data_IF_652499170395
#
_entry.id   IF_652499170395
#
_cell.length_a   1.000
_cell.length_b   1.000
_cell.length_c   1.000
_cell.angle_alpha   90.00
_cell.angle_beta   90.00
_cell.angle_gamma   90.00
#
_symmetry.space_group_name_H-M   'P 1'
#
loop_
_entity.id
_entity.type
_entity.pdbx_description
1 polymer ?
#
# COMPACT_ATOMS: atom_id res chain seq x y z
N UNK A 1 -9.46 4.18 -41.39
CA UNK A 1 -9.67 4.79 -40.40
C UNK A 1 -8.95 4.27 -39.41
N UNK A 2 -7.72 5.29 -39.05
CA UNK A 2 -6.93 4.76 -37.77
C UNK A 2 -7.33 5.02 -36.25
N UNK A 3 -7.14 3.89 -35.66
CA UNK A 3 -7.45 3.34 -34.55
C UNK A 3 -7.66 4.59 -33.25
N UNK A 4 -7.16 6.11 -33.50
CA UNK A 4 -7.38 7.23 -32.72
C UNK A 4 -8.94 7.56 -33.52
N UNK A 5 -9.04 7.65 -34.49
CA UNK A 5 -10.87 8.03 -34.66
C UNK A 5 -12.17 7.62 -34.10
N UNK A 6 -11.35 6.52 -33.88
CA UNK A 6 -12.60 5.27 -33.51
C UNK A 6 -12.65 5.36 -32.16
N UNK A 7 -11.32 5.97 -31.29
CA UNK A 7 -11.55 6.39 -30.27
C UNK A 7 -12.48 7.40 -29.61
N UNK A 8 -12.19 8.29 -30.41
CA UNK A 8 -12.76 10.02 -30.14
C UNK A 8 -14.34 9.72 -30.71
N UNK A 9 -14.57 9.06 -31.43
CA UNK A 9 -16.23 8.78 -31.89
C UNK A 9 -17.09 7.71 -31.49
N UNK A 10 -15.93 6.91 -30.27
CA UNK A 10 -16.88 6.03 -29.43
C UNK A 10 -16.49 7.15 -27.95
N UNK A 11 -15.66 7.61 -27.65
CA UNK A 11 -15.72 8.59 -26.53
C UNK A 11 -16.95 9.81 -26.67
N UNK A 12 -17.20 10.95 -28.07
CA UNK A 12 -18.20 11.09 -27.95
C UNK A 12 -19.84 10.67 -28.31
N UNK A 13 -20.03 9.63 -28.82
CA UNK A 13 -20.77 8.72 -28.46
C UNK A 13 -21.20 8.03 -27.26
N UNK A 14 -20.29 7.63 -25.94
CA UNK A 14 -20.67 7.67 -24.87
C UNK A 14 -21.13 9.05 -23.98
N UNK A 15 -20.69 10.67 -24.39
CA UNK A 15 -21.72 11.45 -23.89
C UNK A 15 -22.57 11.92 -24.80
N UNK A 16 -22.79 11.21 -26.15
CA UNK A 16 -24.28 12.10 -26.12
C UNK A 16 -25.35 11.01 -26.13
N UNK A 17 -24.94 9.59 -25.82
CA UNK A 17 -26.49 8.99 -24.94
C UNK A 17 -26.27 9.07 -23.40
N UNK A 18 -26.21 9.60 -22.75
CA UNK A 18 -26.86 10.10 -21.48
C UNK A 18 -27.77 10.91 -21.34
N UNK A 19 -29.14 10.33 -21.04
CA UNK A 19 -30.26 11.63 -21.31
C UNK A 19 -29.76 12.53 -20.01
N UNK A 20 -30.29 13.45 -19.57
CA UNK A 20 -29.91 14.55 -19.40
C UNK A 20 -29.84 14.46 -17.52
N UNK A 21 -29.57 14.12 -16.95
CA UNK A 21 -29.24 13.35 -15.61
C UNK A 21 -28.01 14.32 -15.44
N UNK A 22 -28.01 15.31 -14.14
CA UNK A 22 -27.04 16.13 -13.87
C UNK A 22 -25.39 15.38 -13.90
N UNK A 23 -24.95 15.68 -15.06
CA UNK A 23 -23.81 15.56 -15.02
C UNK A 23 -22.36 16.31 -14.33
N UNK A 24 -21.70 15.91 -13.64
CA UNK A 24 -20.69 16.91 -12.87
C UNK A 24 -19.57 16.46 -13.31
N UNK A 25 -18.89 17.31 -14.15
CA UNK A 25 -17.30 17.05 -14.67
C UNK A 25 -16.47 17.14 -13.14
N UNK A 26 -15.49 16.44 -12.76
CA UNK A 26 -14.75 16.32 -11.55
C UNK A 26 -13.22 16.25 -12.08
N UNK A 27 -12.19 16.48 -11.54
CA UNK A 27 -10.77 16.72 -11.86
C UNK A 27 -10.27 16.86 -10.75
N UNK A 28 -9.05 16.05 -10.24
CA UNK A 28 -7.61 16.94 -9.32
C UNK A 28 -6.65 15.88 -10.14
N UNK A 29 -5.33 16.90 -9.22
CA UNK A 29 -4.42 16.55 -9.47
C UNK A 29 -3.42 16.48 -8.10
N UNK A 30 -2.65 15.44 -7.99
CA UNK A 30 -1.68 15.59 -6.55
C UNK A 30 -0.16 15.23 -7.31
N UNK A 31 0.32 15.53 -6.49
CA UNK A 31 1.89 15.41 -6.27
C UNK A 31 2.97 15.07 -5.49
N UNK A 32 3.35 14.02 -5.36
CA UNK A 32 4.35 12.94 -4.16
C UNK A 32 5.82 13.23 -4.63
N UNK A 33 6.58 13.40 -3.48
CA UNK A 33 7.84 13.43 -3.50
C UNK A 33 8.18 12.72 -2.56
N UNK A 34 9.79 11.61 -2.46
CA UNK A 34 10.13 10.84 -1.93
C UNK A 34 11.46 11.12 -1.82
N UNK A 35 12.12 11.70 -0.77
CA UNK A 35 13.94 11.15 -0.68
C UNK A 35 13.65 10.50 0.69
N UNK A 36 14.91 9.23 -0.17
CA UNK A 36 14.81 8.11 1.61
C UNK A 36 16.22 7.49 1.07
N UNK A 37 17.33 8.36 1.82
CA UNK A 37 18.65 7.64 2.80
C UNK A 37 18.74 6.38 3.05
N UNK A 38 19.08 5.74 2.70
CA UNK A 38 19.42 4.28 3.52
C UNK A 38 21.14 4.20 4.05
N UNK A 39 21.46 4.22 4.66
CA UNK A 39 22.55 4.08 5.30
C UNK A 39 22.92 3.05 6.64
N UNK A 40 23.32 1.41 6.20
CA UNK A 40 23.47 0.28 6.69
C UNK A 40 25.03 -0.12 6.57
N UNK A 41 25.52 -0.71 7.92
CA UNK A 41 26.59 -1.37 7.85
C UNK A 41 26.52 -2.81 7.22
N UNK A 42 27.33 -3.23 6.86
CA UNK A 42 27.58 -4.53 6.30
C UNK A 42 26.51 -5.59 6.77
N UNK A 43 26.41 -5.77 8.08
CA UNK A 43 25.81 -6.52 9.21
C UNK A 43 24.28 -5.97 8.86
N UNK A 44 24.04 -5.16 8.39
CA UNK A 44 22.54 -4.50 8.23
C UNK A 44 21.99 -4.88 6.83
N UNK A 45 22.91 -4.58 5.88
CA UNK A 45 22.18 -4.83 4.50
C UNK A 45 21.56 -6.29 4.39
N UNK A 46 21.70 -7.42 4.99
CA UNK A 46 20.58 -8.43 5.31
C UNK A 46 18.97 -7.93 5.43
N UNK A 47 18.93 -6.53 5.85
CA UNK A 47 17.53 -6.02 6.43
C UNK A 47 17.61 -5.16 4.64
N UNK A 48 18.26 -4.20 4.80
CA UNK A 48 18.04 -2.99 3.52
C UNK A 48 19.64 -2.43 3.17
N UNK A 49 18.96 -2.13 2.04
CA UNK A 49 21.19 -2.05 1.46
C UNK A 49 21.00 -0.46 1.63
N UNK A 50 22.09 -0.09 1.85
CA UNK A 50 22.36 1.34 1.52
C UNK A 50 22.52 1.60 0.06
N UNK A 51 21.72 2.77 0.10
CA UNK A 51 21.18 3.52 -1.07
C UNK A 51 20.20 4.52 -1.18
N UNK A 52 20.53 5.79 -1.48
CA UNK A 52 19.12 6.59 -1.66
C UNK A 52 18.40 6.74 -2.50
N UNK A 53 17.00 6.40 -2.50
CA UNK A 53 15.91 7.33 -3.34
C UNK A 53 15.60 8.46 -3.80
N UNK A 54 15.42 9.00 -5.14
CA UNK A 54 14.92 10.13 -5.09
C UNK A 54 13.49 9.79 -6.30
N UNK A 55 12.67 10.48 -6.01
CA UNK A 55 11.59 9.54 -6.68
C UNK A 55 10.15 11.13 -6.82
N UNK A 56 9.55 11.45 -7.59
CA UNK A 56 8.40 12.38 -8.06
C UNK A 56 7.33 11.59 -8.88
N UNK A 57 6.44 11.64 -8.41
CA UNK A 57 5.21 11.34 -9.07
C UNK A 57 4.09 12.14 -8.75
N UNK A 58 3.82 12.87 -10.25
CA UNK A 58 2.44 13.58 -10.19
C UNK A 58 1.46 12.67 -10.81
N UNK A 59 0.36 12.52 -10.65
CA UNK A 59 -1.10 12.34 -10.72
C UNK A 59 -1.99 13.25 -11.47
N UNK A 60 -2.67 13.03 -12.36
CA UNK A 60 -4.06 13.68 -12.96
C UNK A 60 -5.52 13.25 -13.20
N UNK A 61 -6.33 13.49 -12.91
CA UNK A 61 -7.29 12.73 -13.14
C UNK A 61 -8.36 13.25 -13.71
N UNK A 62 -9.28 12.71 -14.27
CA UNK A 62 -10.41 13.96 -14.40
C UNK A 62 -11.69 12.78 -15.19
N UNK A 63 -12.99 13.01 -14.46
CA UNK A 63 -13.86 12.35 -15.30
C UNK A 63 -15.33 12.86 -15.12
N UNK A 64 -16.28 11.62 -15.12
CA UNK A 64 -17.51 12.69 -14.84
C UNK A 64 -18.18 11.54 -13.26
N UNK A 65 -19.13 12.29 -12.93
CA UNK A 65 -19.85 11.94 -12.13
C UNK A 65 -21.58 11.96 -12.54
N UNK A 66 -22.21 11.00 -12.17
CA UNK A 66 -23.74 10.82 -12.36
C UNK A 66 -24.55 10.32 -11.59
N UNK A 67 -25.76 10.65 -11.74
CA UNK A 67 -26.64 9.79 -10.59
C UNK A 67 -26.00 10.32 -8.80
N UNK A 68 -25.69 11.66 -8.84
CA UNK A 68 -25.69 12.28 -7.60
C UNK A 68 -26.56 12.66 -6.91
N UNK A 69 -26.75 12.09 -5.76
CA UNK A 69 -27.87 12.34 -4.85
C UNK A 69 -26.78 12.61 -3.35
N UNK A 70 -27.96 12.80 -2.53
CA UNK A 70 -27.39 12.79 -1.04
C UNK A 70 -27.05 11.13 -0.70
N UNK A 71 -27.40 10.64 -1.56
CA UNK A 71 -27.25 8.64 -0.85
C UNK A 71 -26.56 7.83 -1.71
N UNK A 72 -26.44 8.63 -3.28
CA UNK A 72 -25.43 7.91 -3.79
C UNK A 72 -24.78 8.44 -4.87
N UNK A 73 -23.63 8.09 -5.70
CA UNK A 73 -22.64 8.93 -6.54
C UNK A 73 -21.88 7.31 -7.35
N UNK A 74 -22.32 7.85 -8.32
CA UNK A 74 -21.54 7.07 -9.47
C UNK A 74 -20.36 8.04 -10.46
N UNK A 75 -19.22 7.40 -10.85
CA UNK A 75 -17.94 8.18 -11.51
C UNK A 75 -17.54 7.34 -12.12
N UNK A 76 -16.81 8.05 -13.20
CA UNK A 76 -16.08 7.08 -14.77
C UNK A 76 -14.88 8.10 -14.09
N UNK A 77 -14.04 7.71 -14.07
CA UNK A 77 -12.35 8.66 -13.94
C UNK A 77 -11.51 7.60 -14.69
N UNK A 78 -10.56 8.76 -15.35
CA UNK A 78 -9.50 8.82 -16.44
C UNK A 78 -8.67 9.70 -15.88
N UNK A 79 -7.63 8.83 -15.53
CA UNK A 79 -6.21 10.00 -15.34
C UNK A 79 -4.94 8.47 -15.42
N UNK A 80 -3.91 9.21 -14.82
CA UNK A 80 -2.81 8.87 -15.38
C UNK A 80 -1.55 9.35 -14.22
N UNK A 81 -0.34 8.74 -14.09
CA UNK A 81 0.60 9.20 -13.04
C UNK A 81 2.09 8.79 -13.72
N UNK A 82 2.74 10.32 -13.56
CA UNK A 82 4.37 9.89 -14.15
C UNK A 82 5.08 9.79 -13.33
N UNK A 83 5.91 8.98 -13.21
CA UNK A 83 7.01 8.54 -11.79
C UNK A 83 7.93 9.16 -12.81
N UNK A 84 8.40 9.79 -12.05
CA UNK A 84 10.18 10.38 -11.98
C UNK A 84 11.34 10.06 -11.24
N UNK A 85 11.80 9.00 -11.15
CA UNK A 85 13.04 8.21 -10.40
C UNK A 85 14.43 9.00 -10.72
N UNK A 86 15.06 9.95 -10.04
CA UNK A 86 16.21 10.51 -10.25
C UNK A 86 17.64 9.91 -10.00
N UNK A 87 17.38 9.01 -9.04
CA UNK A 87 18.62 8.36 -8.39
C UNK A 87 18.89 6.79 -9.49
N UNK A 88 18.11 6.33 -10.44
CA UNK A 88 18.26 5.44 -11.69
C UNK A 88 17.66 4.21 -10.71
N UNK A 89 16.75 3.55 -11.04
CA UNK A 89 15.77 2.41 -10.37
C UNK A 89 16.43 0.97 -9.81
N UNK A 90 15.98 1.50 -8.66
CA UNK A 90 15.66 -0.05 -7.85
C UNK A 90 14.31 -0.48 -8.28
N UNK A 91 13.12 -0.07 -8.28
CA UNK A 91 12.14 -0.41 -8.22
C UNK A 91 11.77 -0.73 -9.47
N UNK A 92 11.78 0.50 -10.73
CA UNK A 92 11.32 1.16 -11.71
C UNK A 92 12.63 1.04 -12.73
N UNK A 93 12.52 0.97 -14.02
CA UNK A 93 13.29 1.28 -15.05
C UNK A 93 12.91 2.78 -15.19
N UNK A 94 13.47 3.77 -14.69
CA UNK A 94 13.83 4.84 -14.30
C UNK A 94 12.45 6.02 -14.47
N UNK A 95 11.61 5.91 -15.85
CA UNK A 95 10.16 6.56 -16.07
C UNK A 95 9.52 5.27 -16.36
N UNK A 96 7.97 6.01 -15.62
CA UNK A 96 6.96 5.68 -16.11
C UNK A 96 5.90 6.40 -16.08
N UNK A 97 4.71 5.84 -17.20
CA UNK A 97 3.69 6.12 -16.75
C UNK A 97 2.58 5.36 -17.05
N UNK A 98 1.66 5.58 -15.94
CA UNK A 98 0.14 4.23 -15.87
C UNK A 98 -0.75 5.19 -15.97
N UNK A 99 -1.61 4.56 -16.54
CA UNK A 99 -2.80 5.36 -16.91
C UNK A 99 -3.85 4.28 -16.08
N UNK A 100 -4.47 5.32 -15.70
CA UNK A 100 -5.78 4.71 -14.22
C UNK A 100 -7.16 5.20 -15.37
N UNK A 101 -7.99 4.35 -15.23
CA UNK A 101 -9.47 4.29 -15.67
C UNK A 101 -10.46 3.28 -15.00
N UNK A 102 -11.14 3.76 -13.88
CA UNK A 102 -11.93 3.28 -13.04
C UNK A 102 -13.54 3.76 -12.97
N UNK A 103 -14.30 2.75 -12.64
CA UNK A 103 -15.41 2.76 -11.88
C UNK A 103 -15.76 2.85 -10.46
N UNK A 104 -16.34 3.92 -10.19
CA UNK A 104 -16.74 4.14 -8.77
C UNK A 104 -18.51 4.21 -8.29
N UNK A 105 -18.60 3.60 -7.52
CA UNK A 105 -19.72 3.83 -6.60
C UNK A 105 -20.23 4.02 -5.04
N UNK A 106 -20.54 5.02 -4.76
CA UNK A 106 -20.71 5.25 -3.27
C UNK A 106 -21.92 4.97 -2.70
N UNK A 107 -22.29 4.39 -2.20
CA UNK A 107 -23.61 4.43 -1.43
C UNK A 107 -24.20 5.09 0.23
N UNK A 108 -24.33 5.74 0.50
CA UNK A 108 -25.38 6.15 2.04
C UNK A 108 -26.25 6.12 2.22
N UNK A 109 -26.63 4.88 3.69
CA UNK A 109 -27.91 5.34 4.28
C UNK A 109 -27.60 6.06 5.03
N UNK A 110 -29.36 6.63 5.61
CA UNK A 110 -29.57 7.58 6.54
C UNK A 110 -29.40 7.26 7.88
N UNK A 111 -28.69 5.64 8.18
CA UNK A 111 -28.44 5.53 9.55
C UNK A 111 -26.92 5.62 9.75
N UNK A 112 -26.17 6.44 8.86
CA UNK A 112 -24.72 6.07 8.98
C UNK A 112 -23.90 4.77 8.16
N UNK A 113 -24.52 3.77 7.71
CA UNK A 113 -23.79 2.75 7.09
C UNK A 113 -23.74 3.85 5.19
N UNK A 114 -22.23 3.01 4.93
CA UNK A 114 -21.85 3.62 3.54
C UNK A 114 -21.41 2.30 3.23
N UNK A 115 -21.34 1.92 1.64
CA UNK A 115 -20.88 1.35 0.66
C UNK A 115 -19.97 2.05 -0.31
N UNK A 116 -18.89 1.49 -0.50
CA UNK A 116 -18.02 1.63 -1.91
C UNK A 116 -17.75 0.53 -2.59
N UNK A 117 -17.93 0.95 -3.61
CA UNK A 117 -17.31 -0.29 -4.86
C UNK A 117 -16.28 0.82 -6.20
N UNK A 118 -15.37 0.08 -6.19
CA UNK A 118 -14.23 0.53 -7.39
C UNK A 118 -14.12 -0.58 -8.33
N UNK A 119 -13.82 -0.06 -9.42
CA UNK A 119 -13.66 -1.51 -10.29
C UNK A 119 -12.73 -0.80 -11.69
N UNK A 120 -11.56 -1.69 -12.09
CA UNK A 120 -11.05 -0.84 -13.08
C UNK A 120 -9.14 -0.83 -12.48
N UNK A 121 -8.73 0.19 -13.37
CA UNK A 121 -7.11 0.65 -12.86
C UNK A 121 -7.36 1.62 -11.90
N UNK A 122 -7.30 1.79 -10.31
CA UNK A 122 -7.67 2.95 -9.59
C UNK A 122 -6.11 3.37 -8.99
N UNK A 123 -5.88 4.69 -8.19
CA UNK A 123 -5.32 4.86 -7.42
C UNK A 123 -4.57 3.86 -6.11
N UNK A 124 -3.77 3.62 -5.82
CA UNK A 124 -3.44 2.46 -4.55
C UNK A 124 -4.09 4.30 -3.48
N UNK A 125 -4.25 5.20 -3.72
CA UNK A 125 -4.81 6.35 -2.80
C UNK A 125 -6.55 6.05 -2.19
N UNK A 126 -7.01 5.14 -2.81
CA UNK A 126 -8.34 5.10 -2.80
C UNK A 126 -8.05 3.81 -1.63
N UNK A 127 -7.47 3.13 -1.20
CA UNK A 127 -7.04 2.46 -0.47
C UNK A 127 -7.31 3.26 1.03
N UNK A 128 -7.91 2.79 1.87
CA UNK A 128 -7.96 3.33 3.61
C UNK A 128 -7.96 2.67 4.65
N UNK A 129 -7.56 1.16 4.11
CA UNK A 129 -7.28 0.81 5.33
C UNK A 129 -5.91 0.75 6.00
N UNK A 130 -5.74 0.10 7.21
CA UNK A 130 -4.29 0.08 7.99
C UNK A 130 -3.94 -1.54 7.64
N UNK A 131 -3.21 -1.14 6.46
CA UNK A 131 -1.83 -2.65 6.19
C UNK A 131 -0.64 -2.53 7.27
N UNK A 132 -0.21 -3.57 7.79
CA UNK A 132 1.12 -3.94 8.42
C UNK A 132 2.41 -3.65 7.57
N UNK A 133 3.78 -3.10 7.62
CA UNK A 133 4.65 -2.71 6.71
C UNK A 133 4.77 -4.69 6.70
N UNK A 134 4.90 -5.40 7.09
CA UNK A 134 5.12 -6.71 6.95
C UNK A 134 4.43 -7.23 5.51
N UNK A 135 3.15 -6.49 4.96
CA UNK A 135 2.17 -6.97 3.85
C UNK A 135 2.83 -6.02 2.97
N UNK A 136 2.85 -4.34 3.05
CA UNK A 136 3.37 -3.41 2.46
C UNK A 136 4.24 -2.64 2.65
N UNK A 137 5.56 -2.48 2.06
CA UNK A 137 6.47 -1.85 2.67
C UNK A 137 6.39 -0.38 2.14
N UNK A 138 6.76 0.74 2.88
CA UNK A 138 6.75 2.50 2.65
C UNK A 138 6.80 2.32 1.09
N UNK A 139 7.92 1.72 0.92
CA UNK A 139 8.77 1.86 -0.73
C UNK A 139 8.01 1.59 -1.40
N UNK A 140 7.45 0.18 -1.37
CA UNK A 140 6.12 -0.63 -2.11
C UNK A 140 5.15 0.11 -2.28
N UNK A 141 4.95 0.59 -1.04
CA UNK A 141 3.25 1.47 -1.15
C UNK A 141 3.54 2.95 -2.15
N UNK A 142 4.66 3.44 -2.13
CA UNK A 142 4.93 4.77 -3.09
C UNK A 142 5.12 4.19 -4.12
N UNK A 143 5.77 3.55 -4.65
CA UNK A 143 5.67 3.44 -6.35
C UNK A 143 4.75 2.51 -6.83
N UNK A 144 4.05 1.87 -6.48
CA UNK A 144 2.86 1.09 -6.94
C UNK A 144 1.81 2.31 -7.17
N UNK A 145 1.56 2.68 -7.76
CA UNK A 145 0.66 4.06 -8.04
C UNK A 145 -0.91 3.65 -7.64
N UNK A 146 -0.68 2.50 -9.00
CA UNK A 146 -2.24 2.15 -9.22
C UNK A 146 -2.40 0.31 -8.76
N UNK A 147 -3.77 0.16 -8.22
CA UNK A 147 -4.28 -1.37 -8.39
C UNK A 147 -4.72 -1.85 -9.51
N UNK A 148 -4.87 -2.77 -10.07
CA UNK A 148 -5.86 -3.18 -11.00
C UNK A 148 -6.62 -4.41 -10.62
N UNK A 149 -8.21 -3.79 -10.52
CA UNK A 149 -9.17 -5.10 -10.37
C UNK A 149 -10.28 -4.14 -9.62
N UNK A 150 -10.61 -4.84 -8.28
CA UNK A 150 -11.62 -4.51 -7.53
C UNK A 150 -11.24 -4.05 -6.06
N UNK A 151 -12.05 -2.56 -5.35
CA UNK A 151 -12.14 -2.72 -4.24
C UNK A 151 -13.30 -2.07 -3.41
N UNK A 152 -13.79 -3.22 -2.41
CA UNK A 152 -15.47 -3.04 -1.82
C UNK A 152 -14.67 -2.55 -0.69
N UNK A 153 -15.62 -1.70 -0.18
CA UNK A 153 -15.35 -0.62 1.48
C UNK A 153 -16.98 -0.59 2.02
N UNK A 154 -17.19 -1.08 3.10
CA UNK A 154 -18.13 -0.72 4.56
C UNK A 154 -17.74 -0.17 5.32
N UNK A 155 -18.81 0.65 5.86
CA UNK A 155 -18.66 1.19 7.33
C UNK A 155 -20.11 1.47 7.84
N UNK A 156 -20.18 1.60 8.97
CA UNK A 156 -21.33 1.72 10.02
C UNK A 156 -20.44 1.65 11.88
N UNK A 157 -21.24 3.02 12.33
CA UNK A 157 -21.15 3.13 13.51
C UNK A 157 -19.83 2.72 14.54
N UNK A 158 -18.50 3.36 13.33
CA UNK A 158 -16.78 2.91 14.09
C UNK A 158 -16.55 1.31 13.37
N UNK A 159 -17.52 0.58 12.70
CA UNK A 159 -16.82 -0.32 12.01
C UNK A 159 -16.11 -0.13 10.81
N UNK A 160 -15.15 -0.12 10.17
CA UNK A 160 -15.05 -0.24 8.52
C UNK A 160 -14.05 -1.51 8.17
N UNK A 161 -14.43 -1.67 7.15
CA UNK A 161 -13.71 -2.25 6.71
C UNK A 161 -13.55 -2.47 5.06
N UNK A 162 -11.90 -3.11 4.45
CA UNK A 162 -12.09 -2.77 2.49
C UNK A 162 -11.50 -4.47 2.38
N UNK A 163 -11.98 -4.87 1.43
CA UNK A 163 -11.43 -5.98 0.46
C UNK A 163 -11.02 -5.85 -0.88
N UNK A 164 -10.19 -6.20 -0.93
CA UNK A 164 -9.31 -5.63 -2.57
C UNK A 164 -8.72 -6.73 -3.28
N UNK A 165 -8.95 -6.69 -4.26
CA UNK A 165 -8.19 -8.00 -5.52
C UNK A 165 -7.31 -6.88 -6.37
N UNK A 166 -6.06 -7.14 -6.76
CA UNK A 166 -5.29 -6.68 -7.11
C UNK A 166 -4.83 -7.48 -8.38
N UNK A 167 -4.80 -7.22 -9.27
CA UNK A 167 -4.06 -7.92 -10.53
C UNK A 167 -2.76 -7.48 -11.47
N UNK A 168 -2.01 -8.42 -10.87
CA UNK A 168 -0.38 -7.77 -10.93
C UNK A 168 0.54 -8.11 -11.82
N UNK A 169 -0.21 -9.64 -12.62
CA UNK A 169 0.30 -9.82 -13.54
C UNK A 169 -0.10 -11.02 -14.46
N UNK A 170 -0.08 -11.45 -15.90
CA UNK A 170 -1.06 -12.62 -16.49
C UNK A 170 0.00 -13.32 -16.76
N UNK A 171 0.03 -14.62 -16.88
CA UNK A 171 0.43 -15.45 -17.62
C UNK A 171 0.91 -15.17 -19.21
N UNK A 172 2.30 -15.15 -19.32
CA UNK A 172 3.01 -14.90 -20.50
C UNK A 172 4.10 -15.42 -20.41
N UNK A 173 5.20 -15.22 -22.08
CA UNK A 173 6.59 -15.63 -21.68
C UNK A 173 7.36 -15.88 -20.41
N UNK A 174 7.44 -13.84 -20.35
CA UNK A 174 8.49 -14.01 -19.27
C UNK A 174 8.12 -13.22 -18.14
N UNK A 175 6.13 -13.34 -18.35
CA UNK A 175 5.22 -12.79 -17.24
C UNK A 175 4.68 -13.87 -16.59
N UNK A 176 4.65 -13.61 -14.94
CA UNK A 176 3.65 -14.81 -14.01
C UNK A 176 1.81 -14.36 -13.77
N UNK A 177 1.63 -14.98 -13.96
CA UNK A 177 0.61 -15.17 -13.11
C UNK A 177 0.75 -14.68 -11.52
N UNK A 178 0.10 -13.41 -11.53
CA UNK A 178 0.47 -13.01 -10.42
C UNK A 178 -1.27 -12.26 -9.50
N UNK A 179 -1.49 -12.19 -8.47
CA UNK A 179 -2.32 -11.68 -8.02
C UNK A 179 -2.46 -11.58 -6.72
N UNK A 180 -3.03 -10.55 -6.20
CA UNK A 180 -3.32 -10.16 -4.45
C UNK A 180 -5.23 -9.99 -4.32
N UNK A 181 -5.11 -10.52 -3.18
CA UNK A 181 -6.58 -10.21 -2.56
C UNK A 181 -6.05 -9.89 -1.44
N UNK A 182 -6.48 -8.68 -1.01
CA UNK A 182 -6.28 -8.24 0.16
C UNK A 182 -7.24 -7.33 1.11
N UNK A 183 -7.25 -7.45 2.29
CA UNK A 183 -8.64 -7.14 3.55
C UNK A 183 -7.71 -6.20 4.32
N UNK A 184 -8.68 -5.21 5.04
CA UNK A 184 -8.24 -4.63 6.16
C UNK A 184 -9.79 -4.15 6.80
N UNK A 185 -9.74 -4.51 8.51
CA UNK A 185 -11.02 -3.81 9.28
C UNK A 185 -10.75 -3.23 10.02
N UNK A 186 -11.52 -2.75 10.90
CA UNK A 186 -11.15 -1.55 12.22
C UNK A 186 -12.62 -1.62 12.62
N UNK A 187 -12.55 -1.85 14.12
CA UNK A 187 -13.65 -1.70 15.17
C UNK A 187 -13.09 -0.85 16.47
N UNK A 188 -13.50 0.93 16.54
CA UNK A 188 -13.69 1.12 17.84
C UNK A 188 -14.67 0.62 18.65
N UNK A 189 -13.88 0.12 19.42
CA UNK A 189 -14.76 -0.92 20.35
C UNK A 189 -15.32 0.67 21.74
N UNK A 190 -14.33 1.34 22.29
CA UNK A 190 -14.53 2.47 22.90
C UNK A 190 -14.06 3.53 22.97
N UNK A 191 -13.95 4.62 23.57
CA UNK A 191 -13.05 5.75 22.97
C UNK A 191 -11.29 5.45 23.09
N UNK A 192 -10.87 4.63 23.71
CA UNK A 192 -9.55 4.75 23.73
C UNK A 192 -8.97 2.70 23.41
N UNK A 193 -9.78 2.23 22.99
CA UNK A 193 -9.50 0.98 22.52
C UNK A 193 -10.41 0.56 20.88
N UNK A 194 -9.66 0.11 20.28
CA UNK A 194 -9.71 0.08 19.02
C UNK A 194 -9.54 -1.77 18.74
N UNK A 195 -9.85 -2.84 17.71
CA UNK A 195 -9.41 -3.56 17.23
C UNK A 195 -9.85 -3.90 15.44
N UNK A 196 -8.94 -4.51 14.97
CA UNK A 196 -8.94 -4.56 13.43
C UNK A 196 -7.85 -5.69 12.85
N UNK A 197 -8.18 -5.94 11.82
CA UNK A 197 -6.91 -6.67 10.79
C UNK A 197 -6.59 -6.02 9.82
N UNK A 198 -5.53 -6.56 9.05
CA UNK A 198 -5.18 -6.73 7.40
C UNK A 198 -4.66 -8.00 7.36
N UNK A 199 -4.54 -8.38 5.98
CA UNK A 199 -3.69 -9.62 5.33
C UNK A 199 -4.00 -9.25 4.14
N UNK A 200 -3.68 -10.23 3.46
CA UNK A 200 -3.59 -10.65 2.03
C UNK A 200 -3.45 -12.12 1.66
N UNK A 201 -3.75 -12.35 0.72
CA UNK A 201 -3.25 -13.94 -0.31
C UNK A 201 -3.17 -13.54 -1.65
N UNK A 202 -1.75 -13.27 -1.30
CA UNK A 202 -0.94 -13.55 -2.49
C UNK A 202 -0.34 -14.97 -2.96
N UNK A 203 -1.40 -14.86 -4.67
CA UNK A 203 -0.88 -16.05 -5.31
C UNK A 203 0.39 -15.41 -6.65
N UNK A 204 1.10 -16.10 -6.44
CA UNK A 204 2.40 -16.12 -7.30
C UNK A 204 2.65 -17.44 -8.04
N UNK A 205 2.03 -17.50 -9.57
CA UNK A 205 2.19 -18.56 -10.50
C UNK A 205 2.96 -18.56 -11.20
N UNK A 206 2.57 -19.18 -12.28
CA UNK A 206 3.83 -19.96 -13.37
C UNK A 206 3.57 -18.71 -14.58
N UNK A 207 4.78 -19.06 -15.20
CA UNK A 207 5.34 -18.10 -16.59
C UNK A 207 5.29 -19.46 -17.56
N UNK A 208 5.71 -18.69 -18.86
CA UNK A 208 5.79 -20.09 -19.96
C UNK A 208 7.14 -20.58 -19.07
N UNK A 209 8.21 -20.06 -18.94
CA UNK A 209 9.35 -20.58 -18.17
C UNK A 209 9.75 -21.07 -17.11
N UNK A 210 8.95 -20.27 -16.42
CA UNK A 210 9.16 -20.70 -14.53
C UNK A 210 7.86 -21.07 -14.44
N UNK A 211 7.80 -22.62 -13.73
CA UNK A 211 6.44 -23.61 -13.81
C UNK A 211 6.24 -23.50 -12.10
N UNK A 212 7.34 -22.91 -11.23
CA UNK A 212 6.72 -22.77 -9.78
C UNK A 212 5.47 -21.98 -9.17
N UNK A 213 4.94 -22.54 -8.32
CA UNK A 213 3.44 -21.54 -7.64
C UNK A 213 3.99 -21.85 -6.23
N UNK A 214 3.70 -20.60 -5.91
CA UNK A 214 4.10 -19.89 -4.40
C UNK A 214 3.04 -19.42 -4.02
N UNK A 215 2.38 -20.17 -2.99
CA UNK A 215 1.24 -18.91 -2.15
C UNK A 215 1.52 -18.07 -1.14
N UNK A 216 2.04 -17.07 -1.02
CA UNK A 216 2.14 -16.23 0.44
C UNK A 216 1.38 -15.49 0.59
N UNK A 217 0.74 -15.54 1.82
CA UNK A 217 -0.68 -15.51 2.80
C UNK A 217 -0.03 -15.09 3.78
N UNK A 218 -0.29 -13.55 4.51
CA UNK A 218 -0.37 -13.01 5.55
C UNK A 218 -1.87 -12.67 6.36
N UNK A 219 -1.91 -13.10 7.46
CA UNK A 219 -3.33 -12.44 8.43
C UNK A 219 -2.62 -11.52 9.92
N UNK A 220 -2.57 -10.00 9.41
CA UNK A 220 -2.07 -9.51 11.29
C UNK A 220 -3.71 -9.05 11.54
N UNK A 221 -3.97 -9.68 12.14
CA UNK A 221 -4.98 -9.21 13.53
C UNK A 221 -4.42 -8.47 14.36
N UNK A 222 -5.14 -7.29 14.89
CA UNK A 222 -4.31 -5.87 15.87
C UNK A 222 -5.11 -5.74 16.45
N UNK A 223 -4.67 -5.10 17.79
CA UNK A 223 -5.31 -4.19 19.03
C UNK A 223 -4.53 -3.04 19.35
N UNK A 224 -5.56 -1.92 19.32
CA UNK A 224 -4.96 -0.58 19.69
C UNK A 224 -5.10 0.03 20.39
N UNK A 225 -4.60 0.30 21.61
CA UNK A 225 -4.97 1.31 22.91
C UNK A 225 -4.32 3.08 22.94
N UNK A 226 -5.01 3.84 22.79
CA UNK A 226 -4.97 5.28 22.92
C UNK A 226 -5.25 6.02 24.11
N UNK A 227 -4.33 6.25 24.54
CA UNK A 227 -3.80 7.12 25.68
C UNK A 227 -3.86 8.47 25.44
N UNK A 228 -4.46 8.91 24.46
CA UNK A 228 -4.60 10.78 24.34
C UNK A 228 -5.52 11.69 25.85
N UNK A 229 -5.24 10.99 26.48
CA UNK A 229 -5.85 12.09 28.02
C UNK A 229 -4.27 12.70 28.77
N UNK A 230 -3.55 11.86 28.16
CA UNK A 230 -2.26 12.73 28.95
C UNK A 230 -1.66 14.10 27.83
N UNK A 231 -0.71 15.40 28.54
CA UNK A 231 -0.68 16.40 27.36
C UNK A 231 0.53 16.19 26.63
N UNK A 232 0.20 15.14 25.63
CA UNK A 232 0.22 14.63 24.40
C UNK A 232 -0.98 14.48 23.30
N UNK A 233 -0.46 15.42 22.05
CA UNK A 233 -1.51 15.06 21.35
C UNK A 233 -1.73 13.15 20.80
N UNK A 234 -0.69 12.97 20.73
CA UNK A 234 -1.00 10.81 20.50
C UNK A 234 -0.54 10.46 21.54
N UNK A 235 -0.57 9.47 22.08
CA UNK A 235 0.08 8.22 23.20
C UNK A 235 -0.76 7.56 22.76
N UNK A 236 -0.28 6.19 21.91
CA UNK A 236 -0.76 4.59 21.08
C UNK A 236 0.15 3.71 21.56
N UNK A 237 -0.65 2.69 21.71
CA UNK A 237 0.21 1.39 22.07
C UNK A 237 -0.73 0.68 20.98
N UNK A 238 -0.27 -0.12 19.92
CA UNK A 238 -0.78 -0.77 18.80
C UNK A 238 0.31 -2.55 18.97
N UNK A 239 -0.27 -3.35 18.83
CA UNK A 239 -0.08 -5.01 19.12
C UNK A 239 -0.82 -5.57 17.45
N UNK A 240 0.28 -6.20 16.77
CA UNK A 240 -0.22 -7.33 15.67
C UNK A 240 0.02 -8.47 15.78
N UNK A 241 -0.80 -9.31 15.89
CA UNK A 241 -0.49 -10.93 15.58
C UNK A 241 -0.19 -11.05 13.83
N UNK A 242 1.28 -11.64 13.63
CA UNK A 242 1.61 -11.91 11.96
C UNK A 242 1.67 -13.40 12.10
N UNK A 243 0.67 -13.80 11.62
CA UNK A 243 0.29 -15.22 11.15
C UNK A 243 0.74 -15.36 8.95
N UNK A 244 1.52 -16.08 9.41
CA UNK A 244 2.08 -16.43 7.60
C UNK A 244 1.66 -17.77 7.32
N UNK A 245 1.27 -17.74 6.25
CA UNK A 245 1.16 -19.45 5.41
C UNK A 245 1.92 -18.83 4.14
N UNK A 246 2.89 -20.14 3.92
CA UNK A 246 3.89 -19.88 2.77
C UNK A 246 4.19 -21.20 2.49
N UNK A 247 3.51 -21.33 0.90
CA UNK A 247 3.92 -22.85 0.24
C UNK A 247 4.06 -22.84 -0.94
N UNK A 248 5.39 -23.14 -1.49
CA UNK A 248 6.05 -23.67 -2.80
C UNK A 248 5.43 -24.91 -2.96
N UNK A 249 5.24 -25.26 -4.01
CA UNK A 249 4.78 -26.55 -4.77
C UNK A 249 5.93 -27.38 -5.46
N UNK A 250 7.24 -26.83 -5.35
CA UNK A 250 8.42 -27.17 -6.36
C UNK A 250 9.43 -27.40 -4.74
N UNK A 251 9.60 -26.45 -4.12
CA UNK A 251 10.85 -26.29 -3.16
C UNK A 251 10.73 -26.99 -2.25
N UNK A 252 9.75 -27.13 -1.31
CA UNK A 252 9.64 -28.13 -0.48
C UNK A 252 8.12 -28.53 -0.54
N UNK A 253 7.00 -28.37 -0.75
CA UNK A 253 5.88 -29.02 -0.99
C UNK A 253 5.19 -28.87 0.49
N UNK A 254 6.05 -28.60 1.55
CA UNK A 254 5.16 -28.12 2.99
C UNK A 254 4.67 -27.09 3.22
N UNK A 255 4.24 -27.04 3.61
CA UNK A 255 3.49 -25.13 4.47
C UNK A 255 4.69 -24.78 5.30
N UNK A 256 5.16 -23.46 5.62
CA UNK A 256 5.47 -23.16 6.74
C UNK A 256 4.57 -22.39 6.76
N UNK A 257 4.76 -22.26 8.10
CA UNK A 257 3.60 -21.36 9.10
C UNK A 257 4.36 -20.10 10.02
N UNK A 258 5.35 -19.27 9.47
CA UNK A 258 5.84 -18.71 10.33
C UNK A 258 5.20 -17.84 10.61
N UNK A 259 4.84 -16.97 12.39
CA UNK A 259 4.49 -16.32 13.38
C UNK A 259 5.56 -15.21 14.12
N UNK A 260 4.76 -14.29 13.91
CA UNK A 260 4.99 -13.41 14.70
C UNK A 260 5.02 -12.18 15.89
N UNK A 261 5.40 -11.30 16.66
CA UNK A 261 4.74 -9.94 16.89
C UNK A 261 5.30 -8.28 16.39
N UNK A 262 3.75 -7.53 15.96
CA UNK A 262 4.77 -6.65 15.94
C UNK A 262 4.50 -5.64 17.01
N UNK A 263 4.72 -4.63 17.78
CA UNK A 263 4.50 -3.77 18.45
C UNK A 263 4.72 -2.35 18.30
N UNK A 264 3.88 -1.33 17.99
CA UNK A 264 3.99 -0.04 17.59
C UNK A 264 3.83 0.76 19.11
N UNK A 265 4.64 1.77 19.41
CA UNK A 265 4.41 2.71 20.12
C UNK A 265 4.78 4.22 20.11
N UNK A 266 3.60 5.08 19.75
CA UNK A 266 3.58 6.18 19.27
C UNK A 266 3.38 7.51 20.65
N UNK A 267 4.16 8.03 20.54
CA UNK A 267 4.00 9.23 21.06
C UNK A 267 4.43 11.19 20.15
N UNK A 268 3.00 11.51 20.23
CA UNK A 268 3.19 13.17 19.34
C UNK A 268 2.88 13.95 20.42
N UNK A 269 3.82 15.33 20.11
CA UNK A 269 3.90 16.26 20.97
C UNK A 269 4.03 17.68 19.70
N UNK A 270 3.00 18.93 19.62
CA UNK A 270 3.29 19.50 18.32
C UNK A 270 3.35 19.12 17.28
N UNK A 271 4.31 19.43 16.48
CA UNK A 271 4.40 18.57 15.18
C UNK A 271 5.75 17.50 14.74
N UNK A 272 6.16 16.96 16.18
CA UNK A 272 6.75 15.96 16.35
C UNK A 272 6.52 14.69 17.07
N UNK A 273 6.63 13.49 16.54
CA UNK A 273 6.45 12.15 16.92
C UNK A 273 7.34 11.34 17.05
N UNK A 274 7.62 10.67 18.06
CA UNK A 274 8.43 9.71 17.99
C UNK A 274 7.40 8.48 17.71
N UNK A 275 7.99 7.69 17.37
CA UNK A 275 7.64 6.15 17.13
C UNK A 275 8.59 4.89 17.32
N UNK A 276 8.51 3.72 17.60
CA UNK A 276 9.08 2.81 17.90
C UNK A 276 7.98 1.39 17.21
N UNK A 277 8.81 0.78 16.41
CA UNK A 277 8.09 -0.20 16.17
C UNK A 277 9.14 -1.52 16.03
N UNK A 278 8.70 -2.10 16.88
CA UNK A 278 9.14 -3.84 17.63
C UNK A 278 8.68 -4.56 16.80
N UNK A 279 9.45 -5.76 16.16
CA UNK A 279 8.72 -7.07 15.71
C UNK A 279 9.83 -8.40 16.46
N UNK A 280 9.41 -9.16 16.86
CA UNK A 280 9.67 -10.54 17.30
C UNK A 280 9.07 -11.69 16.64
N UNK A 281 9.84 -12.89 16.33
CA UNK A 281 9.10 -13.96 15.42
C UNK A 281 9.91 -14.82 14.68
N UNK A 282 9.10 -15.46 14.22
CA UNK A 282 10.08 -16.76 13.27
C UNK A 282 9.95 -15.32 11.82
N UNK A 283 11.00 -15.78 11.01
CA UNK A 283 11.20 -15.35 9.17
C UNK A 283 10.16 -15.21 8.86
N UNK A 284 9.39 -13.83 8.32
CA UNK A 284 8.07 -13.68 7.47
C UNK A 284 9.10 -14.21 6.14
N UNK A 285 9.72 -14.31 5.52
CA UNK A 285 10.10 -14.14 3.99
C UNK A 285 10.98 -15.35 3.93
N UNK A 286 10.38 -16.43 3.86
CA UNK A 286 10.97 -17.92 4.25
C UNK A 286 11.67 -18.17 2.46
N UNK A 287 11.01 -17.70 1.70
CA UNK A 287 11.54 -17.70 0.25
C UNK A 287 12.57 -16.87 -0.13
N UNK A 288 12.18 -15.45 0.45
CA UNK A 288 13.16 -14.72 0.24
C UNK A 288 14.23 -14.79 -0.75
N UNK A 289 15.71 -15.24 -0.49
CA UNK A 289 16.65 -15.44 -0.97
C UNK A 289 16.82 -17.00 -1.74
N UNK A 290 15.86 -17.99 -1.93
CA UNK A 290 15.53 -18.65 -2.23
C UNK A 290 15.69 -18.68 -4.19
N UNK A 291 16.65 -19.26 -5.26
CA UNK A 291 16.94 -19.23 -6.51
C UNK A 291 15.46 -18.80 -6.94
N UNK A 292 15.30 -18.14 -7.78
CA UNK A 292 14.21 -18.49 -8.95
C UNK A 292 14.69 -18.84 -9.83
N UNK A 293 13.31 -19.45 -10.88
CA UNK A 293 13.68 -20.08 -12.06
C UNK A 293 14.28 -19.13 -13.20
N UNK A 294 13.84 -17.99 -13.03
CA UNK A 294 14.02 -16.90 -14.46
C UNK A 294 14.92 -16.28 -14.28
N UNK A 295 16.27 -16.93 -12.67
CA UNK A 295 16.92 -16.22 -12.69
C UNK A 295 17.43 -15.33 -11.25
N UNK A 296 17.78 -15.26 -10.50
CA UNK A 296 17.89 -14.20 -9.02
C UNK A 296 17.55 -15.17 -8.02
N UNK A 297 16.73 -14.26 -7.39
CA UNK A 297 15.76 -14.96 -5.73
C UNK A 297 14.69 -14.40 -6.05
N UNK A 298 13.75 -14.95 -5.34
CA UNK A 298 12.45 -14.51 -5.78
C UNK A 298 12.47 -13.20 -4.62
N UNK A 299 13.18 -13.09 -3.95
CA UNK A 299 12.92 -10.84 -3.06
C UNK A 299 11.89 -10.49 -2.99
N UNK A 300 12.09 -9.37 -3.63
CA UNK A 300 10.64 -8.39 -3.69
C UNK A 300 9.55 -8.57 -4.49
N UNK A 301 9.90 -9.97 -5.70
CA UNK A 301 8.48 -10.66 -6.78
C UNK A 301 7.64 -11.00 -5.73
N UNK A 302 7.83 -11.51 -4.97
CA UNK A 302 7.28 -12.47 -3.61
C UNK A 302 6.73 -11.69 -2.99
N UNK A 303 7.43 -10.50 -1.99
CA UNK A 303 7.47 -10.02 -0.87
C UNK A 303 7.52 -8.65 -1.08
N UNK A 304 6.04 -8.38 -1.12
CA UNK A 304 5.82 -6.72 -0.75
C UNK A 304 6.20 -6.07 0.41
N UNK A 305 6.44 -6.80 1.25
CA UNK A 305 6.26 -6.11 2.57
C UNK A 305 8.11 -5.53 2.61
N UNK A 306 8.23 -5.32 4.14
CA UNK A 306 9.68 -4.71 4.58
C UNK A 306 10.29 -6.27 4.75
N UNK A 307 11.85 -5.74 4.47
CA UNK A 307 12.49 -7.57 4.62
C UNK A 307 13.13 -7.34 6.08
N UNK A 308 13.00 -6.75 6.75
CA UNK A 308 13.09 -6.44 8.62
C UNK A 308 12.12 -7.41 9.69
N UNK A 309 11.08 -8.41 8.97
CA UNK A 309 10.54 -9.23 9.60
C UNK A 309 11.02 -10.63 10.04
N UNK A 310 12.36 -10.34 10.21
CA UNK A 310 12.88 -11.55 10.67
C UNK A 310 14.02 -11.73 12.21
N UNK A 311 13.30 -12.53 12.92
CA UNK A 311 13.76 -12.64 14.42
C UNK A 311 13.39 -11.65 15.38
N UNK A 312 14.05 -10.70 15.98
CA UNK A 312 14.10 -9.58 16.49
C UNK A 312 14.43 -8.53 15.56
N UNK A 313 13.80 -7.50 15.45
CA UNK A 313 13.98 -6.04 14.65
C UNK A 313 13.53 -4.99 15.30
N UNK A 314 14.24 -3.73 15.55
CA UNK A 314 13.34 -2.86 16.23
C UNK A 314 13.78 -1.53 15.71
N UNK A 315 12.85 -0.73 15.43
CA UNK A 315 12.71 0.46 14.41
C UNK A 315 12.31 1.97 15.27
N UNK A 316 13.21 2.66 15.67
CA UNK A 316 12.77 3.58 16.33
C UNK A 316 12.79 5.16 15.13
N UNK A 317 11.95 5.82 15.29
CA UNK A 317 11.63 6.82 14.19
C UNK A 317 11.04 8.43 15.10
N UNK A 318 12.26 9.37 14.51
CA UNK A 318 11.60 10.53 15.10
C UNK A 318 11.32 11.43 13.80
N UNK A 319 9.71 11.53 13.72
CA UNK A 319 9.52 12.03 12.68
C UNK A 319 8.57 13.95 12.85
N UNK A 320 9.47 14.32 12.35
CA UNK A 320 8.91 15.97 11.91
C UNK A 320 8.21 16.32 10.86
N UNK A 321 6.45 16.72 11.40
CA UNK A 321 5.51 16.59 10.38
C UNK A 321 4.91 17.94 10.15
N UNK A 322 5.43 19.09 10.39
CA UNK A 322 4.85 20.56 10.45
C UNK A 322 3.41 21.01 9.32
N UNK A 323 2.51 21.37 9.96
CA UNK A 323 1.44 22.12 9.18
C UNK A 323 1.67 23.02 8.26
N UNK A 324 1.98 22.81 6.90
CA UNK A 324 2.15 23.98 6.26
C UNK A 324 0.86 24.33 5.78
N UNK A 325 0.15 23.67 4.87
CA UNK A 325 -1.21 24.15 4.24
C UNK A 325 -1.71 23.05 4.20
N UNK A 326 -3.49 23.04 4.05
CA UNK A 326 -4.31 22.06 3.90
C UNK A 326 -4.24 21.32 2.92
N UNK A 327 -3.54 21.59 1.73
CA UNK A 327 -2.80 21.40 0.25
C UNK A 327 -1.39 20.31 0.65
N UNK A 328 -1.15 20.82 1.52
CA UNK A 328 0.92 20.48 1.24
C UNK A 328 0.73 19.79 2.76
N UNK A 329 1.58 18.73 2.30
CA UNK A 329 2.20 18.08 3.83
C UNK A 329 3.33 17.62 3.16
N UNK A 330 4.36 17.81 4.92
CA UNK A 330 5.83 17.72 4.60
C UNK A 330 6.04 16.86 6.20
N UNK A 331 6.74 15.79 5.96
CA UNK A 331 7.15 14.85 6.58
C UNK A 331 8.40 14.73 6.77
N UNK A 332 9.49 14.68 7.74
CA UNK A 332 10.44 14.14 7.81
C UNK A 332 11.07 12.92 8.68
N UNK A 333 12.06 12.71 8.15
CA UNK A 333 11.66 10.81 9.26
C UNK A 333 13.10 10.92 9.30
N UNK A 334 13.58 10.62 10.92
CA UNK A 334 15.15 10.37 11.03
C UNK A 334 15.14 8.65 11.57
N UNK A 335 15.04 7.69 11.17
CA UNK A 335 14.51 5.99 11.77
C UNK A 335 16.26 5.24 11.73
N UNK A 336 16.40 5.21 13.12
CA UNK A 336 17.36 3.92 13.62
C UNK A 336 17.13 2.61 13.67
N UNK A 337 18.07 1.66 13.52
CA UNK A 337 17.62 -0.12 13.24
C UNK A 337 18.44 -0.65 13.88
N UNK A 338 17.71 -1.87 14.71
CA UNK A 338 18.16 -2.64 16.16
C UNK A 338 18.18 -3.93 15.59
N UNK A 339 18.68 -4.42 15.66
CA UNK A 339 18.58 -6.24 15.75
C UNK A 339 18.60 -6.44 17.11
N UNK A 340 18.84 -7.89 17.46
CA UNK A 340 19.49 -8.63 18.64
C UNK A 340 21.28 -8.26 18.87
N UNK A 341 21.61 -8.13 17.87
CA UNK A 341 23.25 -7.51 17.93
C UNK A 341 23.36 -6.15 18.31
N UNK A 342 22.87 -5.26 17.65
CA UNK A 342 22.39 -3.90 18.05
C UNK A 342 22.11 -2.98 17.30
N UNK A 343 22.74 -2.06 16.68
CA UNK A 343 22.91 -0.92 16.04
C UNK A 343 23.12 -1.58 13.90
N UNK A 344 22.12 -1.34 13.56
CA UNK A 344 22.17 -1.97 12.11
C UNK A 344 22.27 -0.63 11.09
N UNK A 345 21.63 0.26 11.59
CA UNK A 345 21.74 1.18 10.21
C UNK A 345 20.79 2.18 10.47
N UNK A 346 20.67 3.66 9.75
CA UNK A 346 19.90 4.56 9.66
C UNK A 346 19.33 5.19 7.97
N UNK A 347 17.90 6.09 8.40
CA UNK A 347 17.39 6.08 7.23
C UNK A 347 17.04 7.34 7.50
N UNK A 348 17.15 8.27 6.16
CA UNK A 348 16.96 9.44 6.41
C UNK A 348 15.60 9.62 5.22
N UNK A 349 14.19 10.60 6.03
CA UNK A 349 12.96 10.37 4.77
C UNK A 349 12.98 11.51 4.65
N UNK A 350 12.69 11.96 3.57
CA UNK A 350 11.57 13.39 3.20
C UNK A 350 10.36 13.15 2.29
N UNK A 351 8.92 12.98 3.07
CA UNK A 351 8.21 13.16 2.15
C UNK A 351 7.71 14.17 1.89
N UNK A 352 6.93 14.60 0.65
CA UNK A 352 5.95 16.05 0.32
C UNK A 352 5.06 15.70 -0.51
N UNK A 353 3.75 15.79 0.34
CA UNK A 353 2.60 15.17 -0.20
C UNK A 353 1.95 16.84 -0.90
N UNK A 354 1.26 17.23 -1.74
CA UNK A 354 0.41 18.07 -2.87
C UNK A 354 -0.63 17.42 -3.36
N UNK A 355 -1.96 18.33 -2.92
CA UNK A 355 -3.15 18.08 -3.44
C UNK A 355 -3.85 18.95 -3.90
N UNK A 356 -4.50 19.20 -5.52
CA UNK A 356 -5.07 20.37 -5.79
C UNK A 356 -6.39 20.17 -6.88
#
# INVERSE_FOLDING_TARGET
MTGRRLFAVVLISICAMAPAMAQKFVYGSDFDYLFDNREFDVAGEKYMQSQTFHTAILRGEAGLSFNETDRTVHKIILGGSVVRDFSGSFFTDKNFFEASLYYMAAFKESDGRYFEAVAGAYPRALIKGRYSRAMWSDAYAFHDVNKEGVLLRYGKGGFDAELGCDWMGSYGPNSRERFQVFSSGSWTITRDFSAGWSGSFYHFATSQVAKNVIDNHLLAPWLKYDLSRLPLQELSLQAFLLAGYQRSREIDRKAALPLGAEFIFRAKKWNVCLQNSLYTGDNLLVYYDYPAPEGGTYASNLYLGETTYKGFYDRVELIWAPNLTKEVKLEVVAAFHYDATGYQGCQQIVRLCSMF
#
